data_IF_840298099417
#
_entry.id   IF_840298099417
#
_cell.length_a   1.000
_cell.length_b   1.000
_cell.length_c   1.000
_cell.angle_alpha   90.00
_cell.angle_beta   90.00
_cell.angle_gamma   90.00
#
_symmetry.space_group_name_H-M   'P 1'
#
loop_
_entity.id
_entity.type
_entity.pdbx_description
1 polymer ?
#
# COMPACT_ATOMS: atom_id res chain seq x y z
N UNK A 1 5.78 23.83 0.55
CA UNK A 1 4.55 23.16 -0.68
C UNK A 1 5.70 22.20 -1.13
N UNK A 2 7.06 22.33 -1.96
CA UNK A 2 7.38 20.99 -2.43
C UNK A 2 7.97 19.98 -2.12
N UNK A 3 8.58 20.66 -0.24
CA UNK A 3 9.08 19.16 0.33
C UNK A 3 7.83 18.28 1.17
N UNK A 4 6.84 18.74 1.13
CA UNK A 4 6.03 18.11 1.61
C UNK A 4 5.52 17.16 0.71
N UNK A 5 5.59 17.30 -0.84
CA UNK A 5 4.81 15.98 -2.09
C UNK A 5 6.34 14.93 -1.66
N UNK A 6 7.45 15.39 -1.47
CA UNK A 6 8.82 14.43 -1.81
C UNK A 6 8.39 13.39 -0.27
N UNK A 7 8.08 13.74 1.02
CA UNK A 7 7.83 13.50 1.81
C UNK A 7 6.77 11.99 1.62
N UNK A 8 5.63 12.47 1.25
CA UNK A 8 4.25 11.97 0.23
C UNK A 8 4.97 10.49 0.01
N UNK A 9 5.77 11.29 -1.21
CA UNK A 9 6.22 10.24 -2.19
C UNK A 9 7.18 9.43 -1.18
N UNK A 10 7.51 9.90 -0.61
CA UNK A 10 8.47 8.58 0.38
C UNK A 10 7.61 7.54 1.04
N UNK A 11 6.85 8.36 2.06
CA UNK A 11 6.01 7.80 2.42
C UNK A 11 5.03 6.50 2.17
N UNK A 12 4.04 7.16 0.59
CA UNK A 12 3.87 6.01 -0.14
C UNK A 12 4.90 4.72 -0.67
N UNK A 13 5.69 5.35 -0.91
CA UNK A 13 7.58 3.79 -1.00
C UNK A 13 7.10 3.20 0.10
N UNK A 14 7.76 3.57 1.07
CA UNK A 14 7.92 3.02 2.56
C UNK A 14 6.59 1.65 2.31
N UNK A 15 5.75 2.89 2.80
CA UNK A 15 4.44 1.91 2.88
C UNK A 15 3.82 0.79 1.60
N UNK A 16 3.81 1.17 0.41
CA UNK A 16 4.13 0.16 -0.42
C UNK A 16 4.92 -1.28 -0.41
N UNK A 17 6.09 -0.66 -0.13
CA UNK A 17 7.03 -2.09 0.41
C UNK A 17 7.11 -2.91 1.14
N UNK A 18 6.04 -2.01 2.38
CA UNK A 18 6.09 -2.91 3.86
C UNK A 18 4.67 -3.28 3.40
N UNK A 19 3.96 -3.14 2.48
CA UNK A 19 2.50 -3.80 2.03
C UNK A 19 2.82 -5.21 1.20
N UNK A 20 4.00 -5.01 0.46
CA UNK A 20 4.33 -5.87 -0.28
C UNK A 20 4.73 -7.20 0.23
N UNK A 21 6.09 -6.64 1.25
CA UNK A 21 6.85 -7.72 2.34
C UNK A 21 5.36 -8.06 2.81
N UNK A 22 4.85 -7.31 3.59
CA UNK A 22 3.24 -8.12 4.61
C UNK A 22 2.70 -9.07 3.57
N UNK A 23 2.26 -8.54 2.45
CA UNK A 23 1.27 -9.33 1.46
C UNK A 23 2.26 -10.83 1.48
N UNK A 24 3.49 -10.84 1.11
CA UNK A 24 4.42 -11.95 1.04
C UNK A 24 4.58 -12.55 1.98
N UNK A 25 4.65 -12.38 3.28
CA UNK A 25 4.73 -12.78 4.24
C UNK A 25 3.55 -13.86 5.08
N UNK A 26 2.48 -12.93 4.65
CA UNK A 26 0.91 -13.72 4.87
C UNK A 26 0.55 -15.01 3.68
N UNK A 27 1.06 -14.99 2.61
CA UNK A 27 0.88 -16.27 1.84
C UNK A 27 1.92 -17.25 2.42
N UNK A 28 2.96 -16.99 2.94
CA UNK A 28 3.75 -17.72 3.35
C UNK A 28 3.43 -18.47 4.63
N UNK A 29 2.15 -18.12 5.68
CA UNK A 29 1.71 -17.77 6.34
C UNK A 29 2.57 -18.12 7.98
N UNK A 30 3.56 -17.08 7.60
CA UNK A 30 4.36 -16.85 9.00
C UNK A 30 3.86 -15.52 9.87
N UNK A 31 3.47 -15.72 11.06
CA UNK A 31 3.55 -15.52 12.12
C UNK A 31 3.86 -14.25 12.68
N UNK A 32 4.88 -14.20 12.10
CA UNK A 32 5.55 -12.35 12.37
C UNK A 32 4.86 -11.53 12.22
N UNK A 33 3.62 -11.57 11.28
CA UNK A 33 2.41 -10.35 11.52
C UNK A 33 1.59 -10.47 11.92
N UNK A 34 1.53 -11.39 13.07
CA UNK A 34 0.91 -11.48 14.41
C UNK A 34 1.09 -10.43 15.28
N UNK A 35 1.86 -9.50 15.30
CA UNK A 35 2.01 -8.43 16.07
C UNK A 35 1.41 -6.86 15.70
N UNK A 36 1.19 -7.15 14.04
CA UNK A 36 0.94 -5.99 13.38
C UNK A 36 -0.74 -5.98 13.34
N UNK A 37 -1.24 -4.23 13.17
CA UNK A 37 -2.76 -4.24 13.21
C UNK A 37 -3.61 -4.74 12.14
N UNK A 38 -3.96 -5.72 11.72
CA UNK A 38 -4.35 -5.89 10.77
C UNK A 38 -6.13 -6.51 10.74
N UNK A 39 -6.98 -5.84 9.74
CA UNK A 39 -8.53 -6.01 9.60
C UNK A 39 -8.30 -7.96 9.26
N UNK A 40 -9.27 -8.34 9.75
CA UNK A 40 -8.92 -9.95 9.41
C UNK A 40 -10.49 -10.07 8.75
N UNK A 41 -10.84 -10.26 7.70
CA UNK A 41 -12.00 -10.30 6.88
C UNK A 41 -12.27 -11.74 6.28
N UNK A 42 -11.29 -12.78 7.59
CA UNK A 42 -12.53 -13.99 7.18
C UNK A 42 -11.89 -14.67 5.63
N UNK A 43 -11.07 -13.92 4.75
CA UNK A 43 -10.55 -14.33 3.32
C UNK A 43 -9.56 -15.11 3.07
N UNK A 44 -8.74 -15.97 4.62
CA UNK A 44 -7.75 -16.45 4.46
C UNK A 44 -6.51 -16.21 3.66
N UNK A 45 -5.15 -16.60 4.42
CA UNK A 45 -4.13 -15.61 3.81
C UNK A 45 -3.13 -15.52 2.58
N UNK A 46 -3.82 -16.40 2.02
CA UNK A 46 -3.48 -16.71 0.69
C UNK A 46 -4.27 -15.24 -0.30
N UNK A 47 -5.61 -15.54 -0.15
CA UNK A 47 -6.05 -14.54 -0.82
C UNK A 47 -5.59 -13.34 0.05
N UNK A 48 -5.66 -12.96 0.95
CA UNK A 48 -5.58 -11.27 1.61
C UNK A 48 -4.18 -11.10 1.54
N UNK A 49 -3.56 -12.01 1.49
CA UNK A 49 -1.85 -11.72 0.68
C UNK A 49 -1.65 -11.03 -0.79
N UNK A 50 -2.50 -12.29 -1.46
CA UNK A 50 -2.43 -11.54 -3.16
C UNK A 50 -3.13 -10.23 -2.99
N UNK A 51 -3.95 -9.82 -2.38
CA UNK A 51 -4.76 -8.50 -2.31
C UNK A 51 -3.49 -7.37 -2.01
N UNK A 52 -2.91 -7.66 -0.63
CA UNK A 52 -1.95 -7.00 -0.22
C UNK A 52 -1.01 -6.56 -1.61
N UNK A 53 -0.66 -7.74 -2.08
CA UNK A 53 0.48 -7.44 -3.11
C UNK A 53 0.13 -6.95 -4.50
N UNK A 54 -1.21 -6.81 -4.85
CA UNK A 54 -2.05 -6.21 -5.79
C UNK A 54 -1.83 -4.55 -5.34
N UNK A 55 -2.59 -4.17 -4.34
CA UNK A 55 -2.72 -2.79 -4.29
C UNK A 55 -1.12 -2.48 -3.55
N UNK A 56 -0.57 -2.47 -3.55
CA UNK A 56 1.33 -2.27 -3.02
C UNK A 56 1.48 -1.98 -4.36
N UNK A 57 1.53 -3.21 -4.99
CA UNK A 57 1.98 -2.56 -6.63
C UNK A 57 1.20 -1.03 -7.25
N UNK A 58 -0.11 -1.32 -7.12
CA UNK A 58 -0.56 0.03 -8.07
C UNK A 58 -0.40 0.67 -7.23
N UNK A 59 -0.11 1.06 -5.98
CA UNK A 59 0.31 2.19 -4.85
C UNK A 59 1.46 2.91 -5.16
N UNK A 60 2.52 1.59 -5.76
CA UNK A 60 3.94 2.35 -5.95
C UNK A 60 3.73 2.48 -7.50
N UNK A 61 3.41 2.30 -8.74
CA UNK A 61 3.12 2.45 -9.63
C UNK A 61 2.44 3.72 -9.83
N UNK A 62 1.35 4.69 -8.85
CA UNK A 62 1.04 5.80 -8.41
C UNK A 62 1.94 6.59 -8.13
N UNK A 63 2.51 6.26 -7.33
CA UNK A 63 3.84 7.11 -6.89
C UNK A 63 4.99 7.67 -7.86
N UNK A 64 4.84 6.83 -9.04
CA UNK A 64 6.06 7.14 -9.60
C UNK A 64 7.32 6.42 -9.64
N UNK A 65 6.53 5.45 -8.61
CA UNK A 65 8.48 5.00 -8.11
C UNK A 65 8.90 3.70 -9.14
N UNK A 66 7.81 3.41 -9.43
CA UNK A 66 8.07 1.55 -10.16
C UNK A 66 6.96 2.11 -11.71
N UNK A 67 7.76 1.73 -13.12
CA UNK A 67 6.70 2.13 -14.20
C UNK A 67 6.06 0.84 -14.98
N UNK A 68 5.02 1.02 -14.70
CA UNK A 68 4.26 -0.48 -15.50
C UNK A 68 3.09 0.53 -16.00
N UNK A 69 3.66 0.37 -17.24
CA UNK A 69 1.99 1.52 -18.37
C UNK A 69 0.41 0.45 -17.97
N UNK A 70 0.49 -1.03 -17.48
CA UNK A 70 -0.49 -0.91 -17.26
C UNK A 70 -1.31 -1.05 -16.44
N UNK A 71 -0.99 -0.23 -15.13
CA UNK A 71 -0.99 -0.14 -13.65
C UNK A 71 -1.31 1.70 -13.67
N UNK A 72 -1.10 2.66 -14.58
CA UNK A 72 -0.35 4.08 -14.45
C UNK A 72 -2.29 4.66 -14.89
N UNK A 73 -2.41 5.55 -13.90
CA UNK A 73 -3.85 5.77 -14.31
C UNK A 73 -3.49 7.94 -14.24
N UNK A 74 -4.58 8.38 -14.69
CA UNK A 74 -4.31 9.65 -14.71
C UNK A 74 -4.54 10.44 -13.83
N UNK A 75 -5.17 9.77 -12.69
CA UNK A 75 -5.65 10.62 -11.07
C UNK A 75 -5.10 10.18 -10.12
N UNK A 76 -3.19 10.65 -10.48
CA UNK A 76 -2.77 9.06 -9.66
C UNK A 76 -3.09 9.73 -7.69
N UNK A 77 -3.03 10.84 -7.46
CA UNK A 77 -3.16 10.77 -5.85
C UNK A 77 -4.49 10.56 -5.33
N UNK A 78 -5.67 10.21 -6.34
CA UNK A 78 -6.95 9.47 -5.53
C UNK A 78 -6.48 8.14 -5.73
N UNK A 79 -6.10 7.46 -6.60
CA UNK A 79 -5.62 6.15 -6.55
C UNK A 79 -4.76 5.32 -5.52
N UNK A 80 -3.57 6.42 -5.56
CA UNK A 80 -2.61 6.18 -4.46
C UNK A 80 -3.94 6.12 -2.80
N UNK A 81 -4.61 7.20 -2.75
CA UNK A 81 -5.54 7.05 -1.47
C UNK A 81 -6.30 5.81 -1.36
N UNK A 82 -7.17 5.51 -2.44
CA UNK A 82 -7.92 4.73 -2.55
C UNK A 82 -7.26 3.14 -2.28
N UNK A 83 -5.95 3.32 -3.24
CA UNK A 83 -4.71 1.88 -2.89
C UNK A 83 -4.65 1.76 -1.22
N UNK A 84 -4.23 3.00 -1.15
CA UNK A 84 -4.19 3.17 0.75
C UNK A 84 -4.79 2.42 1.85
N UNK A 85 -6.52 3.07 1.46
CA UNK A 85 -7.24 2.61 2.04
C UNK A 85 -7.64 0.62 1.80
N UNK A 86 -7.74 0.49 0.74
CA UNK A 86 -7.39 -0.99 0.50
C UNK A 86 -6.76 -1.88 0.99
N UNK A 87 -5.22 -1.20 1.12
CA UNK A 87 -4.12 -2.16 1.94
C UNK A 87 -4.57 -1.96 3.56
N UNK A 88 -4.84 -0.59 3.72
CA UNK A 88 -4.60 -0.82 5.23
C UNK A 88 -6.24 -1.94 5.65
N UNK A 89 -7.30 -1.81 5.09
CA UNK A 89 -8.40 -2.81 5.29
C UNK A 89 -7.80 -4.41 4.86
N UNK A 90 -7.55 -4.90 3.78
CA UNK A 90 -7.53 -5.89 3.51
C UNK A 90 -5.98 -6.91 3.33
N UNK A 91 -4.98 -5.90 4.11
CA UNK A 91 -3.58 -6.42 4.10
C UNK A 91 -2.78 -5.74 4.39
N UNK A 92 -2.59 -4.78 4.71
CA UNK A 92 -1.25 -3.75 5.79
C UNK A 92 -1.79 -2.78 6.50
N UNK A 93 -2.00 -3.24 7.44
CA UNK A 93 -2.45 -1.81 8.54
C UNK A 93 -1.26 -0.40 8.62
N UNK A 94 0.15 -0.74 8.84
CA UNK A 94 1.15 0.47 8.62
C UNK A 94 1.68 0.47 7.92
N UNK A 95 1.58 -0.59 6.64
CA UNK A 95 1.83 -0.49 4.97
C UNK A 95 0.42 0.62 4.42
N UNK A 96 -0.59 0.27 4.27
CA UNK A 96 -1.70 1.15 4.25
C UNK A 96 -2.15 2.50 4.92
N UNK A 97 -2.23 2.60 6.02
CA UNK A 97 -1.68 3.91 6.53
C UNK A 97 -0.40 5.01 6.49
N UNK A 98 0.65 4.42 6.23
CA UNK A 98 1.83 5.21 5.45
C UNK A 98 1.30 5.79 3.95
N UNK A 99 0.61 5.10 2.94
CA UNK A 99 0.43 5.15 1.71
C UNK A 99 -1.00 6.24 2.18
N UNK A 100 -1.70 6.16 2.63
CA UNK A 100 -2.86 7.10 3.08
C UNK A 100 -2.31 8.96 3.38
N UNK A 101 -1.39 8.58 4.12
CA UNK A 101 -0.36 9.70 4.52
C UNK A 101 -0.46 10.52 3.56
N UNK A 102 0.51 9.40 3.18
CA UNK A 102 1.71 9.88 1.54
C UNK A 102 0.47 10.62 0.53
N UNK A 103 -0.60 10.07 0.50
CA UNK A 103 -1.55 10.46 -0.66
C UNK A 103 -2.14 12.03 -0.28
N UNK A 104 -2.60 11.62 1.28
CA UNK A 104 -2.92 13.40 1.57
C UNK A 104 -1.63 14.00 1.40
N UNK A 105 -0.69 13.44 1.79
CA UNK A 105 0.67 14.91 1.47
C UNK A 105 1.00 15.14 -0.06
N UNK A 106 0.39 14.47 -0.85
CA UNK A 106 0.75 14.47 -2.54
C UNK A 106 -0.39 15.91 -3.09
N UNK A 107 -1.52 15.85 -2.20
CA UNK A 107 -2.57 16.61 -2.20
C UNK A 107 -2.44 18.49 -2.07
N UNK A 108 -1.51 18.16 -0.96
CA UNK A 108 -1.38 19.41 -0.48
C UNK A 108 -0.25 19.92 -1.09
#
# INVERSE_FOLDING_TARGET
MSDLKKIGDLLILFGGILGLVEGVLQILGNSLLSFLPYADFGLGPLITGILGILFSLVALVNSGTIKIKALEFSNKWLIVLVMGILMYLFASGLGGALVIVGAILLLL
#
